data_IF_145248602648
#
_entry.id   IF_145248602648
#
_cell.length_a   1.000
_cell.length_b   1.000
_cell.length_c   1.000
_cell.angle_alpha   90.00
_cell.angle_beta   90.00
_cell.angle_gamma   90.00
#
_symmetry.space_group_name_H-M   'P 1'
#
loop_
_entity.id
_entity.type
_entity.pdbx_description
1 polymer ?
#
# COMPACT_ATOMS: atom_id res chain seq x y z
N UNK A 1 -7.87 -3.15 -7.42
CA UNK A 1 -7.33 -2.77 -6.10
C UNK A 1 -6.35 -1.94 -6.70
N UNK A 2 -5.25 -2.16 -7.68
CA UNK A 2 -4.49 -0.87 -8.08
C UNK A 2 -5.19 0.35 -8.27
N UNK A 3 -6.52 0.20 -9.04
CA UNK A 3 -7.11 1.65 -9.88
C UNK A 3 -8.39 1.93 -8.50
N UNK A 4 -8.24 1.07 -7.01
CA UNK A 4 -8.62 1.80 -5.98
C UNK A 4 -7.76 2.49 -5.05
N UNK A 5 -6.41 2.08 -5.44
CA UNK A 5 -5.54 2.72 -4.66
C UNK A 5 -5.24 4.48 -5.35
N UNK A 6 -5.14 4.47 -6.89
CA UNK A 6 -4.95 5.37 -7.37
C UNK A 6 -6.47 6.70 -7.33
N UNK A 7 -7.44 5.94 -6.64
CA UNK A 7 -8.82 6.63 -6.48
C UNK A 7 -8.24 7.18 -4.89
N UNK A 8 -8.09 6.37 -3.76
CA UNK A 8 -7.94 6.89 -2.69
C UNK A 8 -6.92 8.14 -3.07
N UNK A 9 -5.39 7.80 -3.67
CA UNK A 9 -4.32 8.77 -3.97
C UNK A 9 -5.33 10.48 -3.65
N UNK A 10 -6.34 9.82 -5.39
CA UNK A 10 -7.21 11.67 -5.29
C UNK A 10 -7.84 11.85 -4.04
N UNK A 11 -8.58 11.20 -3.54
CA UNK A 11 -9.66 11.21 -2.81
C UNK A 11 -8.99 11.78 -1.16
N UNK A 12 -7.59 11.59 -0.69
CA UNK A 12 -6.90 11.72 0.08
C UNK A 12 -5.65 12.74 0.05
N UNK A 13 -5.17 12.99 -1.33
CA UNK A 13 -4.64 14.14 -1.49
C UNK A 13 -4.52 15.32 -0.45
N UNK A 14 -3.46 15.89 -0.34
CA UNK A 14 -3.26 16.76 1.08
C UNK A 14 -3.48 16.50 2.68
N UNK A 15 -4.49 14.78 2.77
CA UNK A 15 -4.42 14.93 4.20
C UNK A 15 -2.61 13.77 4.40
N UNK A 16 -2.65 12.64 3.05
CA UNK A 16 -1.57 12.13 3.13
C UNK A 16 -0.22 12.62 2.25
N UNK A 17 0.90 12.34 3.02
CA UNK A 17 1.89 12.35 2.14
C UNK A 17 2.00 11.84 0.78
N UNK A 18 2.57 12.44 -0.67
CA UNK A 18 2.91 12.25 -1.41
C UNK A 18 3.55 10.42 -1.62
N UNK A 19 4.77 11.06 -0.71
CA UNK A 19 5.62 10.19 -0.72
C UNK A 19 5.09 9.28 0.44
N UNK A 20 5.58 8.05 0.21
CA UNK A 20 5.28 6.75 1.37
C UNK A 20 6.12 7.45 2.76
N UNK A 21 5.75 7.32 3.82
CA UNK A 21 6.10 7.92 4.64
C UNK A 21 6.03 6.97 5.86
N UNK A 22 6.88 5.95 6.56
CA UNK A 22 5.92 4.21 7.26
C UNK A 22 5.23 4.96 8.71
N UNK A 23 5.70 5.98 9.17
CA UNK A 23 4.60 6.47 10.20
C UNK A 23 3.67 6.76 10.16
N UNK A 24 3.37 7.58 8.70
CA UNK A 24 2.03 8.02 8.67
C UNK A 24 0.68 6.79 8.43
N UNK A 25 1.32 5.49 7.85
CA UNK A 25 0.63 4.83 7.27
C UNK A 25 0.72 3.02 7.81
N UNK A 26 0.05 2.67 8.33
CA UNK A 26 -0.31 0.92 8.70
C UNK A 26 -1.09 0.18 7.86
N UNK A 27 -0.73 -0.90 6.98
CA UNK A 27 -1.46 -1.91 6.10
C UNK A 27 -1.14 -3.37 6.53
N UNK A 28 -2.38 -3.31 7.20
CA UNK A 28 -2.66 -4.61 7.55
C UNK A 28 -3.72 -5.74 6.72
N UNK A 29 -3.43 -6.88 6.88
CA UNK A 29 -4.09 -7.91 5.64
C UNK A 29 -3.69 -9.10 6.23
N UNK A 30 -4.83 -9.94 6.16
CA UNK A 30 -4.87 -11.46 6.57
C UNK A 30 -3.75 -12.48 5.61
N UNK A 31 -3.76 -13.31 6.08
CA UNK A 31 -2.13 -14.07 5.45
C UNK A 31 -2.73 -15.21 4.34
N UNK A 32 -4.06 -14.46 3.97
CA UNK A 32 -4.52 -15.39 2.37
C UNK A 32 -3.58 -14.69 1.60
N UNK A 33 -2.67 -15.68 0.88
CA UNK A 33 -2.11 -14.88 -0.77
C UNK A 33 -2.78 -13.77 -1.76
N UNK A 34 -4.14 -14.20 -1.66
CA UNK A 34 -5.23 -13.29 -2.35
C UNK A 34 -5.47 -12.01 -1.40
N UNK A 35 -4.75 -11.88 -0.15
CA UNK A 35 -5.40 -10.50 0.23
C UNK A 35 -4.21 -9.67 0.24
N UNK A 36 -2.96 -10.48 0.72
CA UNK A 36 -1.94 -9.96 0.82
C UNK A 36 -1.55 -9.18 -0.76
N UNK A 37 -1.63 -9.98 -2.29
CA UNK A 37 -1.49 -9.71 -3.51
C UNK A 37 -2.44 -8.44 -3.58
N UNK A 38 -3.72 -8.00 -2.95
CA UNK A 38 -4.59 -7.09 -2.87
C UNK A 38 -4.05 -6.26 -2.83
N UNK A 39 -3.86 -6.62 -0.82
CA UNK A 39 -3.00 -5.11 -0.60
C UNK A 39 -1.89 -4.54 -0.84
N UNK A 40 -1.03 -5.55 -1.66
CA UNK A 40 0.14 -4.99 -2.18
C UNK A 40 0.04 -3.99 -3.60
N UNK A 41 -1.23 -4.64 -4.36
CA UNK A 41 -1.49 -4.02 -5.46
C UNK A 41 -2.23 -2.56 -5.31
N UNK A 42 -2.83 -2.49 -4.20
CA UNK A 42 -3.83 -0.87 -3.74
C UNK A 42 -2.38 -0.39 -3.63
N UNK A 43 -2.01 -0.56 -2.76
CA UNK A 43 -0.46 0.31 -2.37
C UNK A 43 0.29 0.70 -3.50
N UNK A 44 0.38 0.12 -4.60
CA UNK A 44 1.04 0.34 -5.38
C UNK A 44 0.16 1.68 -6.35
N UNK A 45 -1.10 1.36 -6.54
CA UNK A 45 -1.41 2.34 -7.12
C UNK A 45 -1.64 3.77 -6.29
N UNK A 46 -1.58 3.40 -4.43
CA UNK A 46 -1.90 4.61 -3.89
C UNK A 46 -0.38 5.33 -3.55
N UNK A 47 0.36 4.50 -3.41
CA UNK A 47 1.99 5.21 -3.34
C UNK A 47 2.81 5.16 -4.57
N UNK A 48 2.42 5.65 -5.25
CA UNK A 48 3.62 5.94 -7.14
C UNK A 48 4.75 6.50 -6.18
N UNK A 49 6.17 6.06 -7.20
CA UNK A 49 7.43 6.70 -6.05
C UNK A 49 7.57 8.17 -6.86
N UNK A 50 7.65 9.05 -6.24
CA UNK A 50 7.89 10.04 -6.70
C UNK A 50 9.70 10.64 -6.14
N UNK A 51 10.27 11.52 -6.66
CA UNK A 51 11.75 12.02 -6.66
C UNK A 51 12.70 11.09 -6.56
N UNK A 52 13.11 11.08 -4.83
CA UNK A 52 14.04 10.09 -4.64
C UNK A 52 13.78 8.71 -3.98
N UNK A 53 12.09 8.40 -4.22
CA UNK A 53 11.87 7.46 -4.15
C UNK A 53 11.51 6.63 -5.02
N UNK A 54 12.23 6.96 -6.25
CA UNK A 54 12.70 6.09 -7.01
C UNK A 54 13.58 5.56 -7.75
N UNK A 55 13.25 4.38 -7.21
CA UNK A 55 14.48 3.41 -7.59
C UNK A 55 14.69 2.80 -8.50
N UNK A 56 13.71 2.68 -9.37
CA UNK A 56 13.50 2.33 -10.89
C UNK A 56 13.19 3.07 -11.94
N UNK A 57 13.40 3.40 -12.97
CA UNK A 57 13.42 4.80 -14.07
C UNK A 57 12.17 3.84 -14.85
N UNK A 58 12.32 2.68 -14.76
CA UNK A 58 11.48 1.87 -15.72
C UNK A 58 9.98 1.38 -15.12
N UNK A 59 10.30 1.22 -13.84
CA UNK A 59 9.30 0.95 -12.89
C UNK A 59 8.63 1.71 -12.11
N UNK A 60 7.45 2.56 -12.00
CA UNK A 60 6.45 3.56 -11.16
C UNK A 60 5.89 2.35 -9.94
N UNK A 61 7.03 1.81 -9.77
CA UNK A 61 6.73 0.90 -8.07
C UNK A 61 7.85 1.06 -7.24
N UNK A 62 6.62 0.99 -5.45
CA UNK A 62 8.16 0.71 -4.73
C UNK A 62 7.38 0.11 -3.78
N UNK A 63 8.48 -0.97 -2.72
CA UNK A 63 7.38 -1.68 -2.03
C UNK A 63 7.23 -1.20 -0.81
N UNK A 64 6.19 -1.50 -0.84
CA UNK A 64 5.27 -0.92 0.96
C UNK A 64 4.76 -2.71 1.75
N UNK A 65 5.52 -1.83 2.88
CA UNK A 65 5.47 -3.49 3.63
C UNK A 65 3.42 -3.52 4.44
N UNK A 66 3.29 -4.65 3.93
CA UNK A 66 2.05 -5.73 4.71
C UNK A 66 2.16 -6.36 6.02
N UNK A 67 1.99 -5.59 6.77
CA UNK A 67 1.79 -6.28 7.99
C UNK A 67 0.68 -7.29 8.12
N UNK A 68 1.03 -8.65 8.00
CA UNK A 68 0.44 -9.97 7.97
C UNK A 68 -0.06 -10.25 9.49
N UNK A 69 -1.50 -10.19 9.61
CA UNK A 69 -1.75 -11.13 11.26
C UNK A 69 -1.90 -12.96 10.69
N UNK A 70 -1.12 -13.42 11.34
CA UNK A 70 -1.79 -15.20 11.58
C UNK A 70 -3.27 -15.43 11.93
N UNK A 71 -3.80 -16.51 11.06
CA UNK A 71 -5.32 -16.49 10.78
C UNK A 71 -5.59 -17.01 12.61
N UNK A 72 -4.60 -17.64 13.15
CA UNK A 72 -4.61 -17.87 14.56
C UNK A 72 -4.88 -16.46 15.84
N UNK A 73 -4.92 -15.43 15.08
CA UNK A 73 -4.41 -14.11 15.77
C UNK A 73 -5.53 -13.16 14.92
N UNK A 74 -6.50 -13.18 14.28
CA UNK A 74 -7.34 -12.28 13.32
C UNK A 74 -8.49 -12.26 14.62
N UNK A 75 -9.29 -11.52 14.93
CA UNK A 75 -9.81 -10.89 16.15
C UNK A 75 -11.43 -10.88 15.49
N UNK A 76 -11.48 -11.41 13.94
CA UNK A 76 -12.62 -10.82 13.78
C UNK A 76 -13.09 -12.23 12.27
N UNK A 77 -13.66 -13.01 13.25
CA UNK A 77 -14.05 -13.87 12.66
C UNK A 77 -15.75 -13.89 12.08
#
# INVERSE_FOLDING_TARGET
QFELGKYLRQRYDGFLSRKYLPYEIVVRSTSYNRAIMSASANMAGLFEPEGDQIWNQGLRWQPVPVQVVPKEDDPVG
#
